data_IF_220037693419
#
_entry.id   IF_220037693419
#
_cell.length_a   1.000
_cell.length_b   1.000
_cell.length_c   1.000
_cell.angle_alpha   90.00
_cell.angle_beta   90.00
_cell.angle_gamma   90.00
#
_symmetry.space_group_name_H-M   'P 1'
#
loop_
_entity.id
_entity.type
_entity.pdbx_description
1 polymer ?
#
# COMPACT_ATOMS: atom_id res chain seq x y z
N UNK A 1 -13.94 -5.21 1.62
CA UNK A 1 -12.51 -4.71 2.46
C UNK A 1 -11.48 -4.62 1.20
N UNK A 2 -10.94 -3.14 2.31
CA UNK A 2 -9.88 -2.01 1.97
C UNK A 2 -9.69 -2.20 -0.05
N UNK A 3 -10.66 -2.07 -0.27
CA UNK A 3 -10.55 -1.44 -2.05
C UNK A 3 -10.11 -0.02 -2.29
N UNK A 4 -9.75 0.44 -1.36
CA UNK A 4 -9.84 2.07 -1.26
C UNK A 4 -8.44 2.59 -0.79
N UNK A 5 -7.49 3.31 -0.78
CA UNK A 5 -6.53 3.88 0.37
C UNK A 5 -5.79 5.31 -0.46
N UNK A 6 -5.72 6.46 0.81
CA UNK A 6 -4.89 7.50 0.44
C UNK A 6 -3.23 7.40 0.66
N UNK A 7 -2.91 7.72 -0.79
CA UNK A 7 -1.14 7.54 -0.99
C UNK A 7 -0.83 8.57 -1.48
N UNK A 8 -0.83 10.34 -0.80
CA UNK A 8 -0.94 11.44 -1.28
C UNK A 8 0.16 11.93 -1.22
N UNK A 9 1.45 11.14 -0.45
CA UNK A 9 2.76 11.58 -0.14
C UNK A 9 3.23 11.34 -1.43
N UNK A 10 4.16 12.69 -1.35
CA UNK A 10 5.77 12.17 -2.39
C UNK A 10 6.73 10.77 -2.16
N UNK A 11 6.99 10.47 -3.24
CA UNK A 11 8.21 9.63 -3.25
C UNK A 11 8.97 9.52 -2.17
N UNK A 12 9.48 11.05 -1.99
CA UNK A 12 10.98 11.27 -0.91
C UNK A 12 9.84 11.33 0.24
N UNK A 13 9.05 11.94 0.55
CA UNK A 13 8.34 11.70 2.00
C UNK A 13 8.04 10.18 2.31
N UNK A 14 7.74 9.64 1.50
CA UNK A 14 7.40 7.94 1.78
C UNK A 14 8.63 7.17 2.29
N UNK A 15 9.73 7.37 1.03
CA UNK A 15 11.28 6.61 1.71
C UNK A 15 11.99 7.39 2.75
N UNK A 16 11.76 8.95 3.43
CA UNK A 16 11.69 9.08 4.83
C UNK A 16 10.88 8.80 5.66
N UNK A 17 9.68 8.56 5.47
CA UNK A 17 9.03 8.07 6.43
C UNK A 17 9.12 6.35 6.55
N UNK A 18 9.65 5.80 5.63
CA UNK A 18 10.35 4.22 5.97
C UNK A 18 11.29 4.48 6.15
N UNK A 19 12.14 5.36 6.76
CA UNK A 19 13.15 5.00 7.77
C UNK A 19 13.69 4.01 9.09
N UNK A 20 14.38 3.66 9.49
CA UNK A 20 14.75 2.38 9.83
C UNK A 20 15.80 2.16 10.96
N UNK A 21 16.01 2.26 12.23
CA UNK A 21 16.97 2.41 13.15
C UNK A 21 18.04 1.26 12.88
N UNK A 22 19.30 1.75 12.42
CA UNK A 22 20.27 0.60 12.19
C UNK A 22 21.36 0.94 13.64
N UNK A 23 20.80 -0.36 14.03
CA UNK A 23 21.83 -0.54 15.73
C UNK A 23 23.01 -0.40 15.51
N UNK A 24 24.02 -1.04 14.64
CA UNK A 24 25.53 -1.24 14.47
C UNK A 24 26.08 0.25 14.06
N UNK A 25 25.22 1.29 13.20
CA UNK A 25 25.74 2.22 12.63
C UNK A 25 24.83 3.46 13.74
N UNK A 26 24.04 3.61 15.12
CA UNK A 26 23.50 3.97 16.06
C UNK A 26 22.63 5.35 15.49
N UNK A 27 21.93 4.92 13.65
CA UNK A 27 21.35 6.38 13.06
C UNK A 27 20.02 5.24 12.26
N UNK A 28 18.93 6.18 12.10
CA UNK A 28 17.94 6.04 11.20
C UNK A 28 18.72 6.02 9.86
N UNK A 29 18.27 4.94 8.96
CA UNK A 29 18.65 4.65 7.48
C UNK A 29 17.43 4.85 6.51
N UNK A 30 17.24 5.56 5.14
CA UNK A 30 16.16 5.71 4.45
C UNK A 30 16.53 4.46 3.59
N UNK A 31 15.43 3.29 2.99
CA UNK A 31 15.47 2.67 2.05
C UNK A 31 15.85 3.34 0.78
N UNK A 32 16.11 2.75 -0.20
CA UNK A 32 16.36 3.17 -1.46
C UNK A 32 15.21 3.10 -2.39
N UNK A 33 15.20 3.91 -3.10
CA UNK A 33 14.23 3.72 -4.24
C UNK A 33 14.40 2.79 -5.41
N UNK A 34 13.70 1.96 -5.65
CA UNK A 34 13.97 1.10 -7.09
C UNK A 34 12.66 1.79 -8.39
N UNK A 35 13.56 2.54 -8.89
CA UNK A 35 12.15 2.70 -9.81
C UNK A 35 12.56 1.39 -11.30
N UNK A 36 11.81 0.68 -11.40
CA UNK A 36 11.26 -0.29 -12.03
C UNK A 36 10.69 -0.14 -13.72
N UNK A 37 10.70 -1.03 -14.98
CA UNK A 37 10.09 -0.54 -15.91
C UNK A 37 8.75 -0.61 -15.76
N UNK A 38 8.17 -1.51 -15.22
CA UNK A 38 6.60 -2.17 -14.70
C UNK A 38 5.74 -1.34 -15.86
N UNK A 39 5.80 -1.24 -17.29
CA UNK A 39 5.49 -0.97 -18.65
C UNK A 39 4.95 0.72 -18.57
N UNK A 40 5.84 1.49 -18.23
CA UNK A 40 6.21 2.80 -18.20
C UNK A 40 5.28 3.34 -16.70
N UNK A 41 4.83 2.56 -16.04
CA UNK A 41 3.98 2.88 -14.60
C UNK A 41 4.71 3.60 -13.76
N UNK A 42 4.59 4.54 -12.87
CA UNK A 42 5.42 5.04 -12.01
C UNK A 42 4.29 5.10 -10.93
N UNK A 43 4.70 5.72 -9.46
CA UNK A 43 3.66 6.05 -8.59
C UNK A 43 3.75 7.65 -8.66
N UNK A 44 2.28 7.80 -8.57
CA UNK A 44 1.41 8.92 -8.50
C UNK A 44 0.98 9.70 -7.31
N UNK A 45 1.15 10.56 -6.87
CA UNK A 45 0.38 11.07 -5.04
C UNK A 45 -1.06 11.00 -5.38
N UNK A 46 -2.12 10.37 -5.19
CA UNK A 46 -3.34 10.51 -4.84
C UNK A 46 -4.24 10.27 -3.43
N UNK A 47 -4.96 10.75 -3.10
CA UNK A 47 -6.03 10.73 -1.62
C UNK A 47 -6.94 9.44 -1.73
N UNK A 48 -7.03 9.15 -3.23
CA UNK A 48 -8.32 7.83 -3.45
C UNK A 48 -7.77 7.05 -4.47
N UNK A 49 -7.05 6.19 -4.01
CA UNK A 49 -5.70 5.16 -4.90
C UNK A 49 -7.27 3.86 -4.73
N UNK A 50 -7.22 3.52 -6.26
CA UNK A 50 -8.13 2.13 -6.56
C UNK A 50 -6.83 0.63 -6.70
N UNK A 51 -7.58 -0.47 -6.91
CA UNK A 51 -7.12 -1.52 -7.72
C UNK A 51 -6.72 -0.91 -8.55
N UNK A 52 -5.30 -1.72 -9.51
CA UNK A 52 -5.06 -0.71 -10.75
C UNK A 52 -3.89 0.69 -10.14
N UNK A 53 -4.03 1.22 -9.26
CA UNK A 53 -3.69 2.17 -9.06
C UNK A 53 -1.85 1.56 -9.07
N UNK A 54 -0.69 2.27 -9.32
CA UNK A 54 0.54 1.95 -8.87
C UNK A 54 0.85 2.99 -7.26
N UNK A 55 0.93 2.02 -6.04
CA UNK A 55 1.26 2.44 -4.55
C UNK A 55 2.76 2.04 -4.28
N UNK A 56 3.30 2.79 -3.11
CA UNK A 56 4.69 2.60 -2.36
C UNK A 56 4.68 1.69 -1.77
N UNK A 57 5.52 0.40 -1.93
CA UNK A 57 5.60 -0.73 -1.71
C UNK A 57 7.11 -1.05 -1.05
N UNK A 58 7.41 -1.26 0.05
CA UNK A 58 8.60 -2.13 0.71
C UNK A 58 8.47 -3.32 0.86
N UNK A 59 9.80 -3.69 -0.10
CA UNK A 59 10.52 -4.77 -0.08
C UNK A 59 11.61 -5.33 0.28
N UNK A 60 12.38 -6.73 1.00
CA UNK A 60 13.49 -6.71 1.66
C UNK A 60 14.59 -6.39 -0.34
N UNK A 61 15.53 -6.06 0.46
CA UNK A 61 16.06 -5.74 -0.86
C UNK A 61 17.32 -6.76 -1.46
N UNK A 62 17.16 -8.08 -0.46
CA UNK A 62 17.88 -9.19 -1.07
C UNK A 62 17.28 -9.82 -2.42
N UNK A 63 15.80 -9.00 -2.72
CA UNK A 63 15.26 -9.91 -4.43
C UNK A 63 15.48 -9.03 -4.84
N UNK A 64 16.67 -8.40 -5.26
CA UNK A 64 17.73 -7.10 -5.81
C UNK A 64 19.51 -7.84 -5.71
N UNK A 65 19.51 -8.84 -4.96
CA UNK A 65 20.71 -9.03 -5.21
C UNK A 65 20.98 -9.95 -6.21
N UNK A 66 21.92 -9.78 -7.17
CA UNK A 66 22.23 -10.66 -8.33
C UNK A 66 21.59 -9.68 -9.71
N UNK A 67 20.63 -8.81 -9.21
CA UNK A 67 20.09 -7.88 -10.58
C UNK A 67 21.31 -6.58 -10.89
N UNK A 68 22.32 -6.33 -10.41
CA UNK A 68 23.19 -5.76 -10.34
C UNK A 68 23.35 -5.44 -12.17
N UNK A 69 23.30 -4.00 -12.50
CA UNK A 69 23.67 -3.58 -14.03
C UNK A 69 25.12 -4.45 -14.58
N UNK A 70 25.86 -4.43 -14.05
CA UNK A 70 27.05 -5.23 -14.29
C UNK A 70 26.85 -7.11 -15.10
N UNK A 71 26.76 -6.66 -16.19
CA UNK A 71 26.95 -7.90 -16.94
C UNK A 71 27.99 -8.70 -16.43
N UNK A 72 28.00 -9.72 -16.09
CA UNK A 72 28.51 -11.21 -15.97
C UNK A 72 30.01 -10.82 -16.52
N UNK A 73 30.65 -9.97 -16.26
CA UNK A 73 32.02 -9.92 -16.49
C UNK A 73 33.08 -11.05 -16.81
N UNK A 74 33.44 -11.71 -17.66
CA UNK A 74 34.24 -13.02 -17.57
C UNK A 74 35.74 -12.47 -17.55
N UNK A 75 36.40 -12.12 -16.24
CA UNK A 75 38.00 -11.97 -15.91
C UNK A 75 38.45 -13.05 -16.29
N UNK A 76 39.57 -13.41 -16.86
CA UNK A 76 40.79 -14.08 -16.38
C UNK A 76 41.39 -14.02 -14.70
N UNK A 77 41.14 -15.11 -13.94
CA UNK A 77 41.62 -14.56 -12.71
C UNK A 77 43.06 -15.92 -12.64
N UNK A 78 43.92 -15.68 -11.59
CA UNK A 78 45.17 -16.19 -11.15
C UNK A 78 44.04 -17.42 -9.83
N UNK A 79 44.82 -18.96 -10.74
CA UNK A 79 44.03 -19.77 -9.74
C UNK A 79 44.97 -19.75 -8.24
N UNK A 80 44.83 -19.06 -7.23
CA UNK A 80 45.53 -18.77 -6.06
C UNK A 80 45.25 -17.82 -5.50
N UNK A 81 45.07 -17.43 -4.15
CA UNK A 81 45.30 -15.89 -3.90
C UNK A 81 47.12 -15.33 -3.82
N UNK A 82 47.35 -13.91 -3.86
CA UNK A 82 48.17 -12.90 -3.53
C UNK A 82 48.26 -12.51 -2.32
N UNK A 83 48.84 -12.67 -1.57
CA UNK A 83 48.89 -12.04 0.05
C UNK A 83 48.72 -10.29 -0.55
N UNK A 84 48.01 -9.53 0.33
CA UNK A 84 47.45 -7.64 -0.24
C UNK A 84 49.17 -7.67 0.30
N UNK A 85 50.31 -8.01 1.23
CA UNK A 85 51.33 -7.61 1.58
C UNK A 85 52.73 -7.82 0.64
N UNK A 86 52.60 -8.75 -0.28
CA UNK A 86 53.06 -9.19 -0.85
C UNK A 86 53.87 -8.34 -2.09
N UNK A 87 55.06 -8.32 -2.32
CA UNK A 87 55.56 -7.40 -3.12
C UNK A 87 56.82 -7.92 -3.80
N UNK A 88 56.72 -8.27 -5.36
CA UNK A 88 57.91 -9.05 -6.26
C UNK A 88 56.79 -10.47 -6.67
N UNK A 89 57.73 -10.76 -7.58
CA UNK A 89 56.70 -12.43 -8.50
C UNK A 89 55.96 -12.81 -7.69
N UNK A 90 55.00 -13.14 -8.15
CA UNK A 90 53.37 -13.08 -7.89
C UNK A 90 53.69 -14.88 -7.35
N UNK A 91 54.15 -15.70 -8.47
CA UNK A 91 54.77 -17.22 -8.03
C UNK A 91 55.12 -17.48 -7.11
N UNK A 92 56.45 -16.47 -6.64
CA UNK A 92 57.11 -17.06 -4.95
C UNK A 92 56.89 -16.45 -3.99
N UNK A 93 55.47 -16.34 -3.41
CA UNK A 93 55.56 -15.98 -2.04
C UNK A 93 55.19 -16.89 -0.99
N UNK A 94 55.74 -18.32 -1.06
CA UNK A 94 55.72 -18.85 -0.62
C UNK A 94 54.53 -19.61 0.52
N UNK A 95 53.14 -19.38 0.12
CA UNK A 95 52.57 -20.24 0.35
C UNK A 95 51.23 -20.81 -0.43
N UNK A 96 50.79 -22.20 -0.15
CA UNK A 96 49.53 -22.85 -0.48
C UNK A 96 48.37 -21.74 -0.46
N UNK A 97 48.01 -20.79 -1.66
CA UNK A 97 46.89 -20.48 -1.63
C UNK A 97 45.74 -20.64 -3.02
N UNK A 98 46.04 -22.03 -3.27
CA UNK A 98 45.23 -22.77 -4.44
C UNK A 98 44.27 -23.27 -3.89
N UNK A 99 43.58 -24.06 -2.88
CA UNK A 99 42.66 -24.47 -2.34
C UNK A 99 42.48 -24.08 -0.90
N UNK A 100 41.17 -23.42 -0.51
CA UNK A 100 40.66 -23.32 0.97
C UNK A 100 40.60 -24.75 1.46
N UNK A 101 40.83 -24.65 2.69
CA UNK A 101 40.24 -25.84 3.28
C UNK A 101 39.38 -25.48 4.14
N UNK A 102 37.28 -26.24 4.53
CA UNK A 102 36.89 -25.52 5.34
C UNK A 102 37.00 -25.80 6.41
N UNK A 103 37.48 -26.65 6.89
CA UNK A 103 37.66 -27.92 8.66
C UNK A 103 38.73 -27.30 9.50
N UNK A 104 38.86 -26.11 9.45
CA UNK A 104 39.13 -24.73 10.19
C UNK A 104 38.33 -23.53 11.25
N UNK A 105 37.12 -23.31 9.95
CA UNK A 105 36.41 -22.56 10.36
C UNK A 105 35.22 -23.16 11.02
N UNK A 106 35.89 -23.15 12.44
CA UNK A 106 35.00 -23.34 13.81
C UNK A 106 33.84 -22.46 13.25
N UNK A 107 32.79 -23.20 13.69
CA UNK A 107 31.44 -22.66 13.48
C UNK A 107 31.51 -21.17 14.54
N UNK A 108 32.10 -20.23 14.11
CA UNK A 108 31.58 -18.49 14.69
C UNK A 108 30.34 -19.05 14.93
N UNK A 109 29.56 -19.28 15.74
CA UNK A 109 28.58 -18.77 16.47
C UNK A 109 28.39 -17.62 16.21
N UNK A 110 27.94 -17.22 14.44
CA UNK A 110 27.61 -15.80 14.03
C UNK A 110 26.69 -15.20 15.54
N UNK A 111 27.12 -14.15 15.50
CA UNK A 111 26.27 -13.25 16.53
C UNK A 111 25.26 -13.39 15.71
N UNK A 112 24.02 -13.30 16.20
CA UNK A 112 22.58 -13.28 15.90
C UNK A 112 22.74 -12.11 16.29
N UNK A 113 23.45 -11.05 15.83
CA UNK A 113 22.83 -9.56 15.61
C UNK A 113 21.47 -9.62 15.01
N UNK A 114 20.73 -9.06 15.32
CA UNK A 114 19.92 -8.57 14.34
C UNK A 114 20.46 -8.04 13.23
N UNK A 115 20.37 -8.66 11.85
CA UNK A 115 20.57 -8.29 10.86
C UNK A 115 19.80 -7.34 10.15
N UNK A 116 19.67 -6.33 10.14
CA UNK A 116 19.48 -4.96 9.54
C UNK A 116 18.90 -5.31 8.22
N UNK A 117 18.32 -5.98 7.71
CA UNK A 117 17.80 -6.55 6.19
C UNK A 117 17.35 -5.00 5.89
N UNK A 118 17.89 -4.26 4.99
CA UNK A 118 18.02 -3.24 3.84
C UNK A 118 16.95 -3.45 3.54
N UNK A 119 15.71 -2.47 3.20
CA UNK A 119 14.66 -2.70 2.17
C UNK A 119 14.27 -1.71 1.55
N UNK A 120 13.62 -1.45 0.60
CA UNK A 120 13.98 -1.42 -0.80
C UNK A 120 12.46 -0.57 -1.32
N UNK A 121 12.00 0.45 -1.17
CA UNK A 121 11.03 1.38 -1.56
C UNK A 121 10.56 0.83 -3.46
N UNK A 122 9.73 0.47 -3.57
CA UNK A 122 9.14 0.15 -5.32
C UNK A 122 8.02 0.48 -5.35
N UNK A 123 7.47 0.97 -6.38
CA UNK A 123 6.12 1.23 -7.43
C UNK A 123 5.30 -0.13 -7.51
N UNK A 124 4.23 -0.41 -6.82
CA UNK A 124 3.73 -1.73 -7.62
C UNK A 124 2.50 -1.23 -7.80
N UNK A 125 1.52 -2.16 -8.74
CA UNK A 125 0.43 -2.43 -9.21
C UNK A 125 -0.37 -3.05 -7.95
N UNK A 126 -1.52 -2.10 -7.99
CA UNK A 126 -2.22 -3.12 -6.83
C UNK A 126 -3.16 -3.42 -7.34
N UNK A 127 -3.17 -5.36 -6.98
CA UNK A 127 -4.12 -6.13 -7.31
C UNK A 127 -3.06 -7.18 -8.46
N UNK A 128 -2.72 -8.33 -7.59
CA UNK A 128 -2.30 -9.42 -8.19
C UNK A 128 -2.20 -9.79 -9.64
N UNK A 129 -1.35 -10.09 -10.52
CA UNK A 129 -1.27 -10.29 -11.63
C UNK A 129 -0.76 -11.83 -11.64
N UNK A 130 -1.75 -12.90 -12.15
CA UNK A 130 -1.87 -14.45 -11.74
C UNK A 130 -0.65 -14.70 -12.95
N UNK A 131 0.34 -15.16 -12.48
CA UNK A 131 1.41 -15.57 -13.02
C UNK A 131 1.40 -16.44 -14.39
N UNK A 132 0.12 -17.11 -14.98
CA UNK A 132 -0.45 -17.79 -16.00
C UNK A 132 -1.60 -16.83 -16.64
N UNK A 133 -1.53 -15.94 -16.33
CA UNK A 133 -2.20 -14.98 -17.21
C UNK A 133 -1.57 -14.36 -18.12
N UNK A 134 -2.71 -14.25 -19.31
CA UNK A 134 -1.95 -13.95 -20.61
C UNK A 134 -2.87 -12.56 -21.33
N UNK A 135 -2.29 -11.71 -22.20
CA UNK A 135 -3.41 -10.41 -22.45
C UNK A 135 -2.98 -9.26 -21.47
N UNK A 136 -4.38 -8.42 -21.45
CA UNK A 136 -4.24 -7.25 -20.43
C UNK A 136 -4.13 -7.47 -19.23
N UNK A 137 -3.13 -7.31 -18.36
CA UNK A 137 -2.99 -7.04 -17.05
C UNK A 137 -4.27 -6.32 -16.30
N UNK A 138 -4.85 -5.62 -16.55
CA UNK A 138 -6.02 -5.13 -16.26
C UNK A 138 -7.27 -5.85 -16.27
N UNK A 139 -7.31 -6.94 -16.81
CA UNK A 139 -8.39 -7.95 -16.86
C UNK A 139 -8.12 -9.47 -17.13
N UNK A 140 -8.26 -9.70 -16.05
CA UNK A 140 -7.45 -10.92 -15.88
C UNK A 140 -8.60 -11.93 -15.01
N UNK A 141 -9.94 -11.18 -15.50
CA UNK A 141 -11.30 -11.70 -14.08
C UNK A 141 -11.13 -12.82 -12.90
N UNK A 142 -10.19 -11.98 -11.87
CA UNK A 142 -10.27 -12.57 -10.78
C UNK A 142 -10.13 -11.46 -9.97
N UNK A 143 -10.36 -11.24 -8.43
CA UNK A 143 -10.42 -9.95 -7.66
C UNK A 143 -9.28 -10.41 -7.06
N UNK A 144 -7.85 -9.68 -6.79
CA UNK A 144 -6.86 -10.39 -7.17
C UNK A 144 -6.02 -8.95 -5.91
N UNK A 145 -6.93 -7.85 -5.79
CA UNK A 145 -6.40 -6.53 -4.75
C UNK A 145 -6.48 -6.96 -3.44
N UNK A 146 -7.14 -7.96 -2.77
CA UNK A 146 -6.96 -8.97 -1.44
C UNK A 146 -6.47 -10.10 -1.59
N UNK A 147 -5.87 -10.66 -0.37
CA UNK A 147 -5.70 -12.28 -0.06
C UNK A 147 -5.66 -12.43 1.44
N UNK A 148 -6.89 -13.57 1.44
CA UNK A 148 -7.19 -13.64 2.95
C UNK A 148 -6.39 -14.84 3.65
N UNK A 149 -5.42 -14.40 4.95
CA UNK A 149 -4.96 -14.71 5.62
C UNK A 149 -5.12 -16.37 6.02
N UNK A 150 -6.44 -16.67 5.77
CA UNK A 150 -7.19 -17.95 6.25
C UNK A 150 -6.21 -19.09 5.21
N UNK A 151 -6.42 -18.61 3.75
CA UNK A 151 -6.21 -20.31 2.67
C UNK A 151 -5.32 -19.63 1.93
N UNK A 152 -4.43 -18.77 2.30
CA UNK A 152 -2.39 -17.94 2.02
C UNK A 152 -1.70 -19.23 1.32
N UNK A 153 -1.67 -20.14 2.14
CA UNK A 153 -0.66 -20.87 1.85
C UNK A 153 -1.77 -22.23 0.73
N UNK A 154 -2.74 -22.39 0.76
CA UNK A 154 -3.31 -23.62 -0.01
C UNK A 154 -3.77 -22.88 -1.62
N UNK A 155 -3.30 -21.51 -2.00
CA UNK A 155 -3.68 -20.73 -2.86
C UNK A 155 -3.20 -20.77 -3.69
N UNK A 156 -3.34 -21.10 -5.26
CA UNK A 156 -2.38 -21.61 -6.05
C UNK A 156 -2.05 -20.04 -6.82
N UNK A 157 -2.14 -18.77 -6.20
CA UNK A 157 -1.90 -17.96 -6.78
C UNK A 157 -1.22 -17.13 -5.50
N UNK A 158 -1.36 -17.23 -4.69
CA UNK A 158 -0.32 -16.80 -3.20
C UNK A 158 0.77 -17.59 -2.94
N UNK A 159 0.45 -18.64 -2.60
CA UNK A 159 1.42 -19.88 -1.91
C UNK A 159 2.66 -19.97 -2.42
N UNK A 160 3.28 -19.91 -4.05
CA UNK A 160 4.33 -20.22 -4.38
C UNK A 160 5.07 -18.71 -4.83
N UNK A 161 4.44 -17.30 -4.61
CA UNK A 161 5.02 -16.02 -4.67
C UNK A 161 5.52 -16.03 -2.69
N UNK A 162 4.75 -16.23 -1.73
CA UNK A 162 5.11 -16.91 -0.59
C UNK A 162 6.14 -17.55 -0.08
N UNK A 163 6.35 -18.94 -0.96
CA UNK A 163 7.61 -20.00 -0.72
C UNK A 163 8.56 -19.63 -1.22
N UNK A 164 8.85 -18.53 -2.22
CA UNK A 164 9.94 -17.37 -3.14
C UNK A 164 10.39 -16.27 -1.71
N UNK A 165 9.84 -16.05 -0.61
CA UNK A 165 9.49 -14.74 0.26
C UNK A 165 9.44 -13.63 -0.43
N UNK A 166 8.13 -13.83 -1.59
CA UNK A 166 7.83 -12.46 -1.68
C UNK A 166 6.48 -11.84 -1.16
N UNK A 167 7.30 -11.40 0.21
CA UNK A 167 6.66 -10.41 1.15
C UNK A 167 6.47 -9.07 1.01
N UNK A 168 5.78 -8.38 1.15
CA UNK A 168 5.62 -6.49 0.82
C UNK A 168 5.41 -5.93 1.90
N UNK A 169 5.33 -4.71 1.89
CA UNK A 169 4.50 -3.77 3.11
C UNK A 169 3.96 -2.83 2.23
N UNK A 170 2.50 -2.23 1.67
CA UNK A 170 2.02 -1.34 1.13
C UNK A 170 1.74 -0.14 2.49
N UNK A 171 2.43 0.99 1.86
CA UNK A 171 2.44 2.12 2.63
C UNK A 171 1.55 3.13 2.35
N UNK A 172 0.58 3.49 2.99
CA UNK A 172 -0.35 4.08 2.81
C UNK A 172 -0.58 5.58 4.33
N UNK A 173 -1.33 6.69 3.71
CA UNK A 173 -1.63 7.16 4.79
C UNK A 173 -3.45 6.93 5.93
N UNK A 174 -3.82 6.37 4.97
CA UNK A 174 -4.95 5.21 5.35
C UNK A 174 -5.96 4.69 4.66
N UNK A 175 -6.66 4.25 4.75
CA UNK A 175 -7.94 3.37 3.82
C UNK A 175 -9.20 3.43 4.12
N UNK A 176 -9.77 3.61 3.04
CA UNK A 176 -10.91 3.88 3.46
C UNK A 176 -11.98 2.27 3.33
N UNK A 177 -13.05 2.50 3.97
CA UNK A 177 -14.20 1.29 4.51
C UNK A 177 -15.28 1.46 4.09
N UNK A 178 -16.25 0.84 3.81
CA UNK A 178 -17.37 0.91 3.68
C UNK A 178 -18.58 0.34 5.04
N UNK A 179 -19.32 1.10 5.80
CA UNK A 179 -20.16 0.56 7.11
C UNK A 179 -21.17 -0.54 6.05
N UNK A 180 -20.65 -1.53 6.23
CA UNK A 180 -21.44 -3.03 5.44
C UNK A 180 -22.19 -3.95 6.79
N UNK A 181 -22.27 -3.94 7.61
CA UNK A 181 -22.93 -4.50 8.88
C UNK A 181 -23.77 -3.90 8.86
N UNK A 182 -24.94 -2.33 9.04
CA UNK A 182 -25.73 -2.01 9.05
C UNK A 182 -26.31 -2.27 7.69
N UNK A 183 -27.25 -3.23 7.69
CA UNK A 183 -28.30 -2.92 5.93
C UNK A 183 -28.87 -2.02 5.88
N UNK A 184 -28.20 -0.72 5.39
CA UNK A 184 -28.85 0.29 4.66
C UNK A 184 -28.63 0.58 2.89
N UNK A 185 -29.17 0.65 2.73
CA UNK A 185 -29.07 1.64 1.31
C UNK A 185 -27.87 2.33 0.54
N UNK A 186 -27.78 3.17 1.49
CA UNK A 186 -26.42 4.25 1.24
C UNK A 186 -25.22 3.57 2.55
N UNK A 187 -24.27 3.06 1.94
CA UNK A 187 -23.53 2.60 3.26
C UNK A 187 -22.34 3.60 3.13
N UNK A 188 -22.21 4.16 4.80
CA UNK A 188 -21.48 5.42 5.09
C UNK A 188 -19.83 4.89 4.86
N UNK A 189 -19.03 5.47 4.14
CA UNK A 189 -17.63 5.21 4.08
C UNK A 189 -16.75 6.29 5.19
N UNK A 190 -16.00 5.49 6.24
CA UNK A 190 -14.49 5.65 7.17
C UNK A 190 -13.33 6.44 6.27
N UNK A 191 -12.71 7.09 6.83
CA UNK A 191 -11.05 6.59 6.71
C UNK A 191 -10.74 6.25 7.89
N UNK A 192 -9.70 4.70 7.97
CA UNK A 192 -9.55 4.51 9.01
C UNK A 192 -7.66 4.49 8.62
N UNK A 193 -6.93 5.06 9.68
CA UNK A 193 -5.39 5.46 9.80
C UNK A 193 -4.96 4.96 11.09
N UNK A 194 -3.40 5.18 11.09
CA UNK A 194 -2.37 5.20 12.43
C UNK A 194 -3.12 5.34 13.36
N UNK A 195 -3.23 5.79 14.83
CA UNK A 195 -3.35 6.40 15.80
C UNK A 195 -2.23 7.36 15.31
N UNK A 196 -2.36 8.82 15.94
CA UNK A 196 -1.43 9.77 15.31
C UNK A 196 -1.45 9.81 16.62
N UNK A 197 0.06 11.07 16.99
CA UNK A 197 0.52 11.50 18.52
C UNK A 197 -0.64 12.72 18.36
N UNK A 198 -0.98 13.42 19.76
CA UNK A 198 -1.88 14.19 20.18
C UNK A 198 -1.85 15.41 19.03
N UNK A 199 -2.66 16.18 18.54
CA UNK A 199 -2.76 17.13 17.64
C UNK A 199 -2.17 16.95 15.82
N UNK A 200 -2.12 16.03 15.84
CA UNK A 200 -1.40 15.60 14.34
C UNK A 200 -2.86 15.16 13.59
N UNK A 201 -2.99 15.63 12.66
CA UNK A 201 -4.62 15.61 11.60
C UNK A 201 -3.64 14.44 10.42
N UNK A 202 -3.89 13.24 10.32
CA UNK A 202 -3.45 12.78 8.79
C UNK A 202 -3.87 13.00 7.57
N UNK A 203 -5.17 13.89 7.45
CA UNK A 203 -5.46 14.32 6.50
C UNK A 203 -5.09 15.77 6.11
N UNK A 204 -4.54 16.64 6.71
CA UNK A 204 -3.85 17.83 7.02
C UNK A 204 -2.27 17.93 6.77
N UNK A 205 -1.68 18.09 5.49
CA UNK A 205 0.16 18.12 5.74
C UNK A 205 0.26 19.53 6.06
N UNK A 206 -0.22 20.23 6.24
CA UNK A 206 0.11 21.51 6.90
C UNK A 206 0.11 21.49 8.52
N UNK A 207 -0.64 20.33 8.99
CA UNK A 207 -0.46 19.59 10.59
C UNK A 207 0.35 19.02 10.66
N UNK A 208 1.46 18.72 10.03
CA UNK A 208 3.06 18.15 10.08
C UNK A 208 3.25 19.25 10.31
N UNK A 209 4.79 19.28 11.37
CA UNK A 209 5.61 20.19 11.34
C UNK A 209 6.32 20.02 10.73
N UNK A 210 6.50 20.48 9.42
CA UNK A 210 7.69 19.81 8.30
C UNK A 210 8.07 18.81 8.27
N UNK A 211 7.19 17.49 9.02
CA UNK A 211 8.12 15.77 8.58
C UNK A 211 9.27 15.67 8.69
N UNK A 212 9.72 16.07 9.17
CA UNK A 212 11.27 16.49 9.39
C UNK A 212 12.02 15.18 9.35
N UNK A 213 12.97 14.33 8.48
CA UNK A 213 13.70 13.20 9.05
C UNK A 213 15.19 13.79 9.21
N UNK A 214 15.68 12.85 10.29
CA UNK A 214 16.93 13.06 10.72
C UNK A 214 17.59 11.61 10.80
N UNK A 215 18.75 11.96 10.69
CA UNK A 215 19.59 10.39 10.85
C UNK A 215 19.42 10.08 12.34
N UNK A 216 19.32 11.52 13.57
CA UNK A 216 19.33 11.01 14.63
C UNK A 216 18.20 10.60 15.34
N UNK A 217 16.92 11.04 14.88
CA UNK A 217 15.65 11.04 15.27
C UNK A 217 14.54 10.14 14.40
N UNK A 218 14.91 10.12 13.28
CA UNK A 218 13.91 9.10 12.49
C UNK A 218 13.05 10.33 11.71
N UNK A 219 11.93 9.71 11.07
CA UNK A 219 10.68 10.08 10.55
C UNK A 219 9.82 11.09 12.11
N UNK A 220 9.68 12.17 11.50
CA UNK A 220 9.26 13.15 12.86
C UNK A 220 7.57 13.31 12.30
N UNK A 221 6.99 12.92 10.68
CA UNK A 221 5.86 13.25 10.72
C UNK A 221 4.83 12.34 10.87
N UNK A 222 3.60 12.11 10.60
CA UNK A 222 2.39 11.24 10.86
C UNK A 222 2.78 9.78 10.42
N UNK A 223 2.03 9.07 11.49
CA UNK A 223 2.43 7.51 11.35
C UNK A 223 1.74 7.06 10.35
N UNK A 224 2.55 6.60 9.37
CA UNK A 224 1.38 5.74 7.85
C UNK A 224 1.11 4.59 8.50
N UNK A 225 0.00 3.41 7.99
CA UNK A 225 -0.28 2.67 8.08
C UNK A 225 0.85 1.28 7.10
N UNK A 226 1.68 0.64 7.66
CA UNK A 226 2.30 -0.75 6.74
C UNK A 226 0.91 -1.48 6.58
N UNK A 227 0.58 -2.24 5.91
CA UNK A 227 -0.35 -3.17 5.66
C UNK A 227 0.53 -4.29 4.55
N UNK A 228 0.75 -5.33 5.31
CA UNK A 228 0.98 -6.93 5.03
C UNK A 228 0.56 -7.09 3.82
N UNK A 229 1.39 -7.53 2.63
CA UNK A 229 0.91 -7.98 1.56
C UNK A 229 2.04 -9.24 1.07
N UNK A 230 1.05 -9.35 -0.34
CA UNK A 230 2.41 -10.37 -1.29
C UNK A 230 2.90 -10.04 -2.42
N UNK A 231 3.58 -10.02 -2.94
CA UNK A 231 3.64 -9.51 -4.15
C UNK A 231 4.19 -10.73 -5.55
N UNK A 232 4.43 -10.13 -6.53
CA UNK A 232 4.90 -11.05 -7.81
C UNK A 232 5.27 -10.34 -8.82
N UNK A 233 5.92 -10.79 -9.79
CA UNK A 233 6.35 -10.23 -11.06
C UNK A 233 6.11 -10.97 -12.41
N UNK A 234 4.91 -10.45 -13.22
CA UNK A 234 4.73 -11.05 -14.09
C UNK A 234 5.55 -10.25 -15.64
N UNK A 235 5.56 -10.97 -16.31
CA UNK A 235 6.26 -10.37 -17.81
C UNK A 235 5.09 -10.57 -18.92
N UNK A 236 4.95 -9.21 -19.28
CA UNK A 236 4.21 -8.71 -20.01
C UNK A 236 5.10 -9.12 -21.11
N UNK A 237 4.08 -9.07 -22.59
CA UNK A 237 4.31 -9.57 -23.97
C UNK A 237 5.27 -8.54 -24.57
N UNK A 238 5.45 -7.31 -24.10
CA UNK A 238 6.57 -6.19 -24.89
C UNK A 238 7.57 -6.66 -24.29
N UNK A 239 8.01 -7.55 -23.53
CA UNK A 239 9.09 -7.96 -22.45
C UNK A 239 9.45 -7.30 -21.19
N UNK A 240 9.08 -6.18 -20.66
CA UNK A 240 8.72 -5.77 -19.81
C UNK A 240 8.15 -6.28 -18.44
N UNK A 241 8.70 -6.01 -17.12
CA UNK A 241 8.08 -6.58 -16.09
C UNK A 241 7.04 -5.64 -15.06
N UNK A 242 6.25 -6.42 -14.67
CA UNK A 242 4.90 -5.92 -14.04
C UNK A 242 4.40 -6.13 -12.65
N UNK A 243 5.47 -5.34 -11.61
CA UNK A 243 5.16 -5.89 -10.14
C UNK A 243 4.23 -5.53 -9.05
N UNK A 244 3.43 -6.55 -9.03
CA UNK A 244 1.91 -6.56 -8.73
C UNK A 244 1.98 -7.31 -7.25
N UNK A 245 0.70 -6.54 -6.57
CA UNK A 245 0.51 -7.42 -5.14
C UNK A 245 -0.98 -7.25 -4.74
N UNK A 246 -0.97 -7.95 -3.47
CA UNK A 246 -2.21 -8.38 -2.78
C UNK A 246 -2.59 -7.45 -1.59
N UNK A 247 -3.09 -7.28 -0.86
CA UNK A 247 -3.09 -6.80 1.00
C UNK A 247 -3.65 -8.06 1.42
N UNK A 248 -2.59 -8.00 2.38
CA UNK A 248 -3.36 -9.37 3.14
C UNK A 248 -4.22 -8.76 3.92
N UNK A 249 -5.70 -10.22 4.35
CA UNK A 249 -6.73 -9.62 5.00
C UNK A 249 -7.26 -10.30 5.90
N UNK A 250 -7.58 -10.64 7.22
CA UNK A 250 -8.02 -11.14 7.99
C UNK A 250 -9.27 -11.27 8.87
N UNK A 251 -9.62 -11.78 9.67
CA UNK A 251 -11.15 -11.56 10.00
C UNK A 251 -11.17 -10.15 11.03
N UNK A 252 -12.28 -9.47 11.11
CA UNK A 252 -12.03 -7.78 11.93
C UNK A 252 -12.12 -8.49 13.43
N UNK A 253 -11.22 -7.73 14.12
CA UNK A 253 -11.64 -7.50 15.66
C UNK A 253 -12.39 -7.02 16.25
N UNK A 254 -12.96 -6.61 17.71
CA UNK A 254 -14.33 -6.27 18.05
C UNK A 254 -14.18 -4.96 17.66
N UNK A 255 -13.21 -4.21 17.66
CA UNK A 255 -13.48 -2.99 17.83
C UNK A 255 -13.37 -2.30 15.93
N UNK A 256 -13.29 -3.29 14.77
CA UNK A 256 -13.44 -2.69 13.84
C UNK A 256 -14.74 -3.59 13.04
N UNK A 257 -15.36 -4.53 13.50
CA UNK A 257 -16.42 -5.76 13.62
C UNK A 257 -17.71 -4.77 12.74
N UNK A 258 -17.75 -3.76 14.04
CA UNK A 258 -19.18 -2.99 13.50
C UNK A 258 -18.96 -2.03 12.09
N UNK A 259 -17.98 -2.26 11.39
CA UNK A 259 -17.57 -1.61 9.92
C UNK A 259 -17.69 -2.41 8.83
N UNK A 260 -17.23 -3.48 9.52
CA UNK A 260 -16.66 -4.66 8.08
C UNK A 260 -16.36 -5.81 8.84
N UNK A 261 -16.24 -7.08 8.27
CA UNK A 261 -16.51 -8.55 8.87
C UNK A 261 -14.80 -8.71 8.81
N UNK A 262 -13.75 -7.60 8.38
CA UNK A 262 -13.00 -8.23 8.65
C UNK A 262 -11.60 -7.22 8.33
N UNK A 263 -10.42 -7.33 8.40
CA UNK A 263 -9.64 -5.78 8.12
C UNK A 263 -8.14 -6.63 7.44
N UNK A 264 -7.66 -5.23 6.80
CA UNK A 264 -6.45 -5.62 6.93
C UNK A 264 -5.09 -6.32 7.87
N UNK A 265 -4.44 -6.94 7.26
CA UNK A 265 -3.20 -7.03 8.36
C UNK A 265 -2.36 -6.19 8.46
N UNK A 266 -2.27 -5.21 9.39
CA UNK A 266 -1.31 -3.85 9.92
C UNK A 266 -0.14 -4.60 10.79
N UNK A 267 0.79 -4.35 10.33
CA UNK A 267 2.00 -4.29 10.96
C UNK A 267 2.47 -2.87 11.90
N UNK A 268 2.46 -3.07 13.20
CA UNK A 268 2.29 -1.57 13.66
C UNK A 268 3.57 -1.28 14.63
N UNK A 269 5.16 -2.48 14.65
CA UNK A 269 6.01 -1.71 14.92
C UNK A 269 6.92 -2.09 14.26
N UNK A 270 8.23 -1.52 13.88
CA UNK A 270 9.47 -1.71 12.74
C UNK A 270 9.89 -3.10 13.16
N UNK A 271 9.52 -3.87 14.13
CA UNK A 271 9.85 -5.11 14.12
C UNK A 271 8.88 -5.68 13.35
N UNK A 272 7.73 -5.74 13.19
CA UNK A 272 7.23 -6.59 12.82
C UNK A 272 6.81 -6.54 11.06
N UNK A 273 7.27 -5.14 10.95
CA UNK A 273 7.82 -4.52 9.15
C UNK A 273 9.28 -5.27 9.08
N UNK A 274 10.05 -5.48 9.75
CA UNK A 274 11.48 -6.05 9.75
C UNK A 274 11.29 -7.93 9.33
N UNK A 275 10.69 -8.37 10.58
CA UNK A 275 10.42 -9.43 10.35
C UNK A 275 9.47 -10.04 9.18
N UNK A 276 8.82 -9.04 8.81
CA UNK A 276 7.64 -9.77 7.91
C UNK A 276 8.34 -9.63 6.48
N UNK A 277 9.64 -8.49 6.53
CA UNK A 277 10.04 -8.55 5.07
C UNK A 277 11.42 -9.20 4.67
N UNK A 278 11.70 -9.75 6.18
CA UNK A 278 13.45 -10.54 6.22
C UNK A 278 12.79 -12.05 6.02
N UNK A 279 12.70 -12.39 4.47
CA UNK A 279 12.36 -13.71 4.23
C UNK A 279 13.53 -14.71 4.56
N UNK A 280 14.86 -14.44 4.39
CA UNK A 280 16.10 -14.93 4.30
C UNK A 280 16.43 -15.58 6.04
N UNK A 281 15.90 -14.62 7.21
CA UNK A 281 15.25 -15.46 8.13
C UNK A 281 14.36 -16.39 8.66
N UNK A 282 13.32 -15.09 8.45
CA UNK A 282 12.45 -15.45 8.69
C UNK A 282 11.08 -16.48 8.09
N UNK A 283 11.50 -17.46 8.16
CA UNK A 283 11.03 -18.83 7.25
C UNK A 283 9.01 -18.14 7.23
N UNK A 284 7.76 -18.19 6.24
CA UNK A 284 6.69 -18.02 5.69
C UNK A 284 5.60 -18.18 6.82
N UNK A 285 6.22 -19.74 7.37
CA UNK A 285 5.17 -20.36 8.76
C UNK A 285 5.01 -18.91 10.00
N UNK A 286 6.53 -18.67 10.45
CA UNK A 286 6.77 -17.54 10.83
C UNK A 286 5.90 -16.13 10.87
N UNK A 287 6.43 -15.67 9.64
CA UNK A 287 5.57 -14.72 8.77
C UNK A 287 4.57 -14.51 9.38
N UNK A 288 3.09 -15.61 8.77
CA UNK A 288 1.97 -15.78 9.02
C UNK A 288 1.64 -15.70 10.56
N UNK A 289 1.89 -16.66 11.65
CA UNK A 289 2.11 -16.47 12.99
C UNK A 289 2.01 -15.17 13.37
N UNK A 290 3.10 -14.44 13.30
CA UNK A 290 3.37 -13.42 13.43
C UNK A 290 2.33 -11.89 13.30
N UNK A 291 1.26 -12.26 12.09
CA UNK A 291 0.45 -11.18 11.49
C UNK A 291 -0.60 -11.39 12.78
N UNK A 292 -1.55 -10.61 13.28
CA UNK A 292 -2.50 -10.11 14.53
C UNK A 292 -3.12 -9.46 14.09
N UNK A 293 -4.41 -8.95 14.71
CA UNK A 293 -5.57 -8.23 14.34
C UNK A 293 -5.15 -6.98 15.49
N UNK A 294 -4.61 -5.97 14.71
CA UNK A 294 -4.19 -4.42 15.57
C UNK A 294 -5.81 -3.78 15.90
N UNK A 295 -5.28 -3.23 16.80
CA UNK A 295 -6.45 -2.55 17.75
C UNK A 295 -5.75 -1.23 18.06
N UNK A 296 -4.95 -0.33 17.69
CA UNK A 296 -4.56 0.97 17.53
C UNK A 296 -4.68 1.43 16.44
N UNK A 297 -6.10 1.23 15.84
CA UNK A 297 -6.16 2.27 14.85
C UNK A 297 -7.62 3.46 15.14
N UNK A 298 -7.38 4.26 14.52
CA UNK A 298 -8.77 5.53 14.87
C UNK A 298 -9.20 5.58 13.26
N UNK A 299 -10.52 6.06 13.22
CA UNK A 299 -11.12 6.10 12.17
C UNK A 299 -12.06 7.44 12.04
N UNK A 300 -12.66 8.22 11.11
CA UNK A 300 -13.62 8.75 11.20
C UNK A 300 -14.61 9.39 9.91
N UNK A 301 -16.06 9.29 9.95
CA UNK A 301 -16.60 8.92 8.96
C UNK A 301 -16.23 10.12 8.01
N UNK A 302 -16.45 9.94 6.32
CA UNK A 302 -16.22 10.94 5.25
C UNK A 302 -16.94 10.81 4.57
N UNK A 303 -16.84 12.01 3.51
CA UNK A 303 -17.95 12.27 2.54
C UNK A 303 -17.94 10.87 1.45
N UNK A 304 -19.51 10.84 1.01
CA UNK A 304 -19.91 9.66 -0.04
C UNK A 304 -18.99 9.75 -1.09
N UNK A 305 -18.78 11.10 -1.57
CA UNK A 305 -18.02 11.55 -3.04
C UNK A 305 -16.95 10.51 -3.04
N UNK A 306 -15.98 9.89 -1.89
CA UNK A 306 -15.16 9.17 -1.86
C UNK A 306 -15.46 7.92 -2.83
N UNK A 307 -16.76 7.60 -2.74
CA UNK A 307 -17.11 6.25 -3.55
C UNK A 307 -17.04 6.71 -4.84
N UNK A 308 -16.63 7.54 -5.40
CA UNK A 308 -16.46 7.98 -7.29
C UNK A 308 -14.97 7.57 -7.39
N UNK A 309 -14.23 6.68 -7.40
CA UNK A 309 -12.91 6.58 -7.72
C UNK A 309 -12.13 7.85 -8.82
N UNK A 310 -12.92 8.28 -9.41
CA UNK A 310 -12.15 9.90 -10.46
C UNK A 310 -11.99 10.99 -9.44
N UNK A 311 -12.86 10.70 -7.96
CA UNK A 311 -13.04 12.13 -7.37
C UNK A 311 -11.56 11.64 -6.64
N UNK A 312 -10.86 12.57 -6.64
CA UNK A 312 -9.21 12.74 -5.95
C UNK A 312 -8.69 14.00 -5.33
N UNK A 313 -9.95 14.54 -5.15
CA UNK A 313 -10.09 16.04 -4.13
C UNK A 313 -9.77 15.79 -2.60
N UNK A 314 -8.89 16.64 -2.37
CA UNK A 314 -8.46 16.76 -1.07
C UNK A 314 -9.66 16.91 0.31
N UNK A 315 -11.28 16.37 0.15
CA UNK A 315 -11.75 16.62 0.48
C UNK A 315 -11.84 14.94 0.83
N UNK A 316 -11.49 14.07 -0.12
CA UNK A 316 -11.93 12.40 0.56
C UNK A 316 -11.17 12.32 1.25
N UNK A 317 -11.00 12.27 1.89
CA UNK A 317 -10.41 12.03 3.88
C UNK A 317 -11.02 13.11 4.89
N UNK A 318 -11.61 14.46 4.77
CA UNK A 318 -11.96 15.12 5.39
C UNK A 318 -12.77 14.63 6.32
N UNK A 319 -12.65 14.05 7.61
CA UNK A 319 -14.02 14.23 8.28
C UNK A 319 -15.10 14.81 8.44
N UNK A 320 -16.50 14.42 8.61
CA UNK A 320 -17.75 15.20 8.40
C UNK A 320 -17.89 14.79 9.89
N UNK A 321 -19.45 15.90 9.90
CA UNK A 321 -20.41 15.59 11.36
C UNK A 321 -21.02 15.00 10.69
N UNK A 322 -21.51 13.54 11.35
CA UNK A 322 -22.50 13.07 10.79
C UNK A 322 -24.23 13.55 11.27
N UNK A 323 -23.99 14.10 12.45
CA UNK A 323 -25.12 14.91 13.21
C UNK A 323 -25.53 15.90 12.51
N UNK A 324 -24.59 16.89 11.79
CA UNK A 324 -25.30 18.17 10.80
C UNK A 324 -25.78 17.76 9.72
N UNK A 325 -24.66 16.82 9.56
CA UNK A 325 -25.46 16.04 8.01
C UNK A 325 -27.15 15.66 7.72
N UNK A 326 -27.62 15.07 9.05
CA UNK A 326 -29.27 14.78 9.37
C UNK A 326 -30.20 16.03 9.35
N UNK A 327 -29.38 17.09 10.00
CA UNK A 327 -30.09 18.20 10.40
C UNK A 327 -30.67 19.18 9.29
N UNK A 328 -29.56 18.85 8.21
CA UNK A 328 -30.11 19.89 6.73
C UNK A 328 -30.86 18.95 5.94
N UNK A 329 -30.86 18.17 5.95
CA UNK A 329 -31.53 17.23 5.27
C UNK A 329 -32.77 17.36 5.77
N UNK A 330 -33.90 17.22 7.24
CA UNK A 330 -34.74 17.35 7.94
C UNK A 330 -35.25 18.64 7.40
N UNK A 331 -34.42 19.78 7.46
CA UNK A 331 -34.79 20.86 7.53
C UNK A 331 -35.19 21.42 5.74
N UNK A 332 -34.81 20.96 4.78
CA UNK A 332 -34.98 20.28 3.11
C UNK A 332 -36.37 19.87 2.95
N UNK A 333 -36.22 18.65 3.66
CA UNK A 333 -37.62 17.75 3.56
C UNK A 333 -38.79 18.88 4.11
N UNK A 334 -38.72 19.40 5.41
CA UNK A 334 -39.60 20.43 5.67
C UNK A 334 -39.75 21.40 4.53
N UNK A 335 -38.88 21.94 4.16
CA UNK A 335 -39.11 23.11 3.31
C UNK A 335 -39.86 22.83 2.09
N UNK A 336 -39.36 21.19 1.55
CA UNK A 336 -40.13 21.27 0.17
C UNK A 336 -40.97 20.73 0.63
N UNK A 337 -41.80 20.34 1.80
CA UNK A 337 -43.02 20.36 2.56
C UNK A 337 -43.77 21.45 2.29
N UNK A 338 -42.78 22.41 2.70
CA UNK A 338 -44.02 23.89 3.26
C UNK A 338 -43.97 24.23 1.41
N UNK A 339 -43.42 24.43 0.53
CA UNK A 339 -43.78 24.68 -1.06
C UNK A 339 -44.08 24.39 -1.47
N UNK A 340 -44.94 23.07 -0.88
CA UNK A 340 -46.25 22.24 -2.11
C UNK A 340 -47.84 23.08 -1.61
N UNK A 341 -48.02 23.79 -0.40
CA UNK A 341 -48.95 24.87 0.14
C UNK A 341 -49.69 25.99 -0.95
N UNK A 342 -48.79 26.48 -1.29
CA UNK A 342 -49.47 27.66 -1.84
C UNK A 342 -49.44 28.02 -3.39
N UNK A 343 -50.80 26.93 -4.07
CA UNK A 343 -51.33 27.48 -5.19
C UNK A 343 -53.11 28.11 -5.16
N UNK A 344 -52.68 29.45 -5.21
CA UNK A 344 -54.26 30.20 -5.04
C UNK A 344 -53.65 31.78 -5.32
N UNK A 345 -53.98 32.12 -7.14
CA UNK A 345 -54.56 33.00 -7.00
C UNK A 345 -54.79 33.47 -8.09
N UNK A 346 -55.79 32.88 -9.15
CA UNK A 346 -55.90 33.26 -10.60
C UNK A 346 -56.58 34.67 -10.86
N UNK A 347 -55.66 35.82 -11.70
CA UNK A 347 -56.66 36.76 -11.42
C UNK A 347 -57.40 36.44 -13.23
N UNK A 348 -58.80 36.90 -13.64
CA UNK A 348 -59.06 36.88 -14.83
C UNK A 348 -59.12 38.03 -15.48
N UNK A 349 -59.19 38.05 -16.99
CA UNK A 349 -59.03 39.57 -18.06
C UNK A 349 -59.61 39.02 -19.14
N UNK A 350 -60.74 39.84 -19.48
CA UNK A 350 -61.62 39.22 -20.59
C UNK A 350 -61.19 39.63 -22.11
N UNK A 351 -62.04 39.51 -23.13
CA UNK A 351 -62.14 39.83 -24.38
C UNK A 351 -61.76 39.63 -25.45
N UNK A 352 -61.80 39.22 -26.47
CA UNK A 352 -62.83 38.93 -27.29
C UNK A 352 -62.63 38.16 -28.57
N UNK A 353 -63.33 37.26 -29.30
CA UNK A 353 -63.76 36.76 -30.50
C UNK A 353 -62.51 37.01 -31.68
N UNK A 354 -62.89 35.41 -32.19
CA UNK A 354 -63.35 34.84 -33.34
C UNK A 354 -63.05 33.71 -33.63
N UNK A 355 -64.25 33.63 -34.46
CA UNK A 355 -65.09 32.07 -35.12
C UNK A 355 -64.16 32.09 -36.89
N UNK A 356 -63.81 30.58 -36.60
CA UNK A 356 -64.64 30.27 -37.82
C UNK A 356 -63.91 28.63 -38.38
N UNK A 357 -64.00 27.86 -38.86
CA UNK A 357 -64.23 26.34 -39.37
C UNK A 357 -62.97 25.54 -39.74
N UNK A 358 -63.62 24.32 -39.21
CA UNK A 358 -63.68 22.79 -40.26
C UNK A 358 -62.38 22.44 -40.72
N UNK A 359 -61.84 21.47 -40.81
CA UNK A 359 -62.19 20.40 -40.98
C UNK A 359 -61.38 19.36 -41.09
N UNK A 360 -61.52 17.89 -40.49
CA UNK A 360 -60.47 16.82 -40.89
C UNK A 360 -60.90 16.48 -41.84
N UNK A 361 -60.46 15.61 -42.84
CA UNK A 361 -60.06 13.97 -42.89
C UNK A 361 -58.81 13.25 -42.52
N UNK A 362 -58.90 11.94 -42.22
CA UNK A 362 -58.01 10.38 -42.55
C UNK A 362 -56.83 10.56 -41.95
#
# INVERSE_FOLDING_TARGET
MCGRTCCNLSKDIYIKASCQYNSAKACYETPQYKHLSNNDMDYAPSINCTPQSITPVLISSEHFKGESDVANTLVPMLWGMIPPWHNGDYSNHGLSTNNCRLENWGLCEHFKGESDVANTLVPMLWGMIPPWHSGDYGNHGLSTNNCRLENITSSKLYSPSLEQGKRCVVMCEGFYEWQTTKKTPKKQPYFVYATQSPGVQVESVTSWNSGEFTKEAGWRGPFLLYLAGVFNKWKHKEGDWIYSYSILTMEANDHFSWLHHRMPAVLSSEREVNEWLNYTAVSTGQALNMVKPVTSLQWHPVDHGVGNSRNKSDKCNVRIDLSKTMEGKSSQLMMSWLGRGSSGKREASSDEQNASKKQKPN
#
